data_IF_206640258205
#
_entry.id   IF_206640258205
#
_cell.length_a   1.000
_cell.length_b   1.000
_cell.length_c   1.000
_cell.angle_alpha   90.00
_cell.angle_beta   90.00
_cell.angle_gamma   90.00
#
_symmetry.space_group_name_H-M   'P 1'
#
loop_
_entity.id
_entity.type
_entity.pdbx_description
1 polymer ?
#
# COMPACT_ATOMS: atom_id res chain seq x y z
N UNK A 1 -0.14 -15.96 19.07
CA UNK A 1 -0.51 -15.48 17.50
C UNK A 1 0.49 -15.19 16.51
N UNK A 2 1.88 -16.39 16.80
CA UNK A 2 3.05 -16.06 15.89
C UNK A 2 3.41 -17.19 14.98
N UNK A 3 2.49 -18.34 14.70
CA UNK A 3 2.52 -18.77 13.58
C UNK A 3 1.91 -19.22 12.92
N UNK A 4 1.30 -18.30 12.48
CA UNK A 4 0.40 -18.05 10.88
C UNK A 4 1.27 -17.52 9.69
N UNK A 5 2.15 -16.61 10.13
CA UNK A 5 3.01 -16.22 8.76
C UNK A 5 3.80 -17.49 8.67
N UNK A 6 4.28 -18.02 9.39
CA UNK A 6 5.65 -19.18 8.82
C UNK A 6 4.86 -20.38 8.22
N UNK A 7 3.80 -20.54 8.32
CA UNK A 7 2.50 -21.47 7.93
C UNK A 7 2.19 -21.00 6.61
N UNK A 8 2.23 -19.87 6.10
CA UNK A 8 2.25 -19.72 4.34
C UNK A 8 2.86 -19.50 4.04
N UNK A 9 4.47 -18.86 4.44
CA UNK A 9 5.51 -18.82 4.00
C UNK A 9 6.21 -20.69 3.53
N UNK A 10 5.59 -21.74 4.75
CA UNK A 10 6.37 -22.81 3.88
C UNK A 10 4.95 -23.49 3.46
N UNK A 11 3.95 -23.34 2.92
CA UNK A 11 2.96 -23.30 1.83
C UNK A 11 3.43 -23.14 0.71
N UNK A 12 3.93 -21.89 0.24
CA UNK A 12 4.35 -21.16 -0.34
C UNK A 12 5.89 -21.95 -0.98
N UNK A 13 6.54 -22.62 0.17
CA UNK A 13 7.94 -23.77 -0.66
C UNK A 13 7.51 -24.67 -0.69
N UNK A 14 5.85 -26.24 0.04
CA UNK A 14 5.73 -26.49 -0.29
C UNK A 14 5.44 -26.98 -2.11
N UNK A 15 4.50 -25.80 -1.96
CA UNK A 15 4.04 -25.70 -3.70
C UNK A 15 4.30 -25.64 -4.65
N UNK A 16 6.00 -24.64 -4.56
CA UNK A 16 7.12 -24.67 -5.51
C UNK A 16 7.36 -26.23 -5.95
N UNK A 17 7.22 -27.30 -4.93
CA UNK A 17 7.64 -28.52 -5.24
C UNK A 17 7.13 -29.51 -6.03
N UNK A 18 5.40 -29.39 -5.85
CA UNK A 18 4.48 -30.28 -6.54
C UNK A 18 4.58 -29.80 -7.69
N UNK A 19 5.51 -28.98 -8.56
CA UNK A 19 4.82 -28.91 -10.13
C UNK A 19 6.12 -29.09 -10.87
N UNK A 20 7.25 -30.17 -10.18
CA UNK A 20 8.15 -30.77 -11.24
C UNK A 20 7.52 -31.61 -12.34
N UNK A 21 7.40 -31.36 -13.24
CA UNK A 21 7.77 -32.22 -14.76
C UNK A 21 9.33 -32.52 -14.51
N UNK A 22 9.19 -34.10 -15.09
CA UNK A 22 10.93 -34.21 -15.31
C UNK A 22 11.54 -33.52 -16.00
N UNK A 23 12.59 -33.21 -15.89
CA UNK A 23 13.86 -32.74 -16.99
C UNK A 23 15.35 -33.32 -16.34
N UNK A 24 15.60 -33.95 -16.89
CA UNK A 24 17.31 -34.97 -16.64
C UNK A 24 18.27 -33.29 -16.33
N UNK A 25 19.11 -34.25 -15.26
CA UNK A 25 19.69 -33.44 -14.55
C UNK A 25 21.31 -33.38 -16.04
N UNK A 26 21.29 -32.27 -15.88
CA UNK A 26 22.97 -31.71 -16.49
C UNK A 26 23.56 -30.26 -16.03
N UNK A 27 24.44 -30.83 -14.99
CA UNK A 27 25.54 -30.02 -14.98
C UNK A 27 25.71 -28.95 -14.09
N UNK A 28 27.27 -28.83 -13.25
CA UNK A 28 27.31 -27.71 -12.44
C UNK A 28 27.36 -26.37 -12.68
N UNK A 29 25.91 -25.73 -13.05
CA UNK A 29 26.34 -24.48 -13.97
C UNK A 29 26.17 -23.45 -11.96
N UNK A 30 27.71 -22.90 -12.15
CA UNK A 30 27.82 -21.89 -11.60
C UNK A 30 26.91 -21.48 -10.95
N UNK A 31 26.47 -21.68 -9.43
CA UNK A 31 25.18 -21.02 -8.95
C UNK A 31 25.01 -19.47 -8.59
N UNK A 32 26.02 -18.76 -9.03
CA UNK A 32 25.83 -17.31 -8.67
C UNK A 32 25.62 -16.79 -10.10
N UNK A 33 24.93 -17.05 -11.16
CA UNK A 33 24.88 -15.89 -12.44
C UNK A 33 23.35 -15.01 -11.63
N UNK A 34 23.33 -13.97 -12.31
CA UNK A 34 21.99 -12.97 -11.87
C UNK A 34 20.95 -13.55 -12.09
N UNK A 35 20.04 -14.07 -12.01
CA UNK A 35 19.03 -14.48 -12.23
C UNK A 35 17.45 -13.44 -12.24
N UNK A 36 16.28 -13.57 -12.92
CA UNK A 36 15.39 -12.73 -12.97
C UNK A 36 13.93 -13.65 -13.57
N UNK A 37 12.84 -13.36 -13.20
CA UNK A 37 11.96 -13.87 -12.56
C UNK A 37 10.68 -13.22 -12.83
N UNK A 38 9.53 -13.66 -13.63
CA UNK A 38 8.42 -12.56 -13.62
C UNK A 38 7.46 -13.28 -12.27
N UNK A 39 6.78 -12.43 -11.29
CA UNK A 39 5.83 -13.12 -10.61
C UNK A 39 4.29 -12.62 -10.77
N UNK A 40 4.05 -11.95 -11.43
CA UNK A 40 2.50 -11.00 -12.23
C UNK A 40 1.90 -12.06 -11.72
N UNK A 41 1.83 -13.57 -11.89
CA UNK A 41 0.76 -13.95 -11.82
C UNK A 41 0.49 -14.65 -10.79
N UNK A 42 1.49 -14.88 -9.54
CA UNK A 42 2.03 -14.73 -8.04
C UNK A 42 1.43 -13.87 -7.13
N UNK A 43 1.83 -12.94 -7.94
CA UNK A 43 1.49 -11.60 -6.75
C UNK A 43 -0.21 -10.93 -7.23
N UNK A 44 -0.53 -11.24 -8.60
CA UNK A 44 -2.28 -11.26 -8.70
C UNK A 44 -3.21 -11.78 -7.87
N UNK A 45 -2.53 -13.06 -7.40
CA UNK A 45 -3.27 -14.29 -6.54
C UNK A 45 -3.30 -13.24 -5.01
N UNK A 46 -2.10 -13.30 -4.72
CA UNK A 46 -2.21 -12.68 -3.26
C UNK A 46 -2.62 -11.35 -3.11
N UNK A 47 -2.69 -10.43 -4.07
CA UNK A 47 -3.78 -9.32 -3.76
C UNK A 47 -5.05 -9.57 -3.93
N UNK A 48 -5.59 -10.32 -4.57
CA UNK A 48 -7.05 -10.56 -4.01
C UNK A 48 -7.16 -10.88 -2.43
N UNK A 49 -6.41 -11.20 -2.22
CA UNK A 49 -6.61 -11.86 -0.01
C UNK A 49 -6.32 -10.28 0.59
N UNK A 50 -4.99 -9.51 0.44
CA UNK A 50 -4.74 -8.77 1.05
C UNK A 50 -6.06 -7.99 0.65
N UNK A 51 -6.70 -7.41 -0.08
CA UNK A 51 -7.53 -6.45 0.12
C UNK A 51 -8.72 -7.01 1.10
N UNK A 52 -9.12 -8.32 1.37
CA UNK A 52 -10.12 -8.28 2.48
C UNK A 52 -9.62 -8.35 4.00
N UNK A 53 -8.41 -8.78 3.87
CA UNK A 53 -7.41 -8.88 5.31
C UNK A 53 -6.87 -7.45 5.86
N UNK A 54 -6.80 -6.29 4.78
CA UNK A 54 -6.89 -5.19 5.11
C UNK A 54 -8.12 -4.43 5.72
N UNK A 55 -9.33 -4.74 5.05
CA UNK A 55 -10.62 -4.48 5.38
C UNK A 55 -11.18 -5.23 7.12
N UNK A 56 -10.16 -6.27 7.18
CA UNK A 56 -10.68 -6.59 8.81
C UNK A 56 -9.94 -6.94 9.94
N UNK A 57 -8.67 -6.15 9.49
CA UNK A 57 -7.34 -6.31 10.25
C UNK A 57 -7.00 -4.53 10.67
N UNK A 58 -7.34 -3.98 9.50
CA UNK A 58 -6.37 -2.29 9.11
C UNK A 58 -7.50 -1.49 9.27
N UNK A 59 -8.25 -1.60 8.12
CA UNK A 59 -9.62 -0.58 8.25
C UNK A 59 -11.02 -0.92 9.09
N UNK A 60 -11.54 0.06 9.29
CA UNK A 60 -11.25 1.60 9.84
C UNK A 60 -10.14 2.39 10.35
N UNK A 61 -9.44 2.59 9.73
CA UNK A 61 -7.75 3.42 10.51
C UNK A 61 -8.19 4.70 10.69
N UNK A 62 -7.47 5.35 12.14
CA UNK A 62 -7.25 6.91 12.44
C UNK A 62 -6.25 6.96 11.18
N UNK A 63 -6.44 8.13 10.75
CA UNK A 63 -5.30 9.27 10.26
C UNK A 63 -4.49 10.64 11.48
N UNK A 64 -3.19 10.70 11.05
CA UNK A 64 -3.36 11.61 11.93
C UNK A 64 -3.58 13.14 11.79
N UNK A 65 -3.70 14.09 12.51
CA UNK A 65 -4.15 15.01 12.72
C UNK A 65 -3.29 15.89 11.71
N UNK A 66 -3.25 16.60 10.85
CA UNK A 66 -2.84 17.60 9.98
C UNK A 66 -3.24 19.34 9.97
N UNK A 67 -2.18 19.94 10.40
CA UNK A 67 -2.46 21.22 10.75
C UNK A 67 -0.98 22.03 8.89
N UNK A 68 -1.80 22.49 8.69
CA UNK A 68 -1.25 23.64 7.19
C UNK A 68 -1.59 25.05 7.99
N UNK A 69 -0.54 25.85 8.29
CA UNK A 69 -0.50 27.34 7.72
C UNK A 69 -0.52 27.63 6.08
N UNK A 70 -1.21 28.63 5.58
CA UNK A 70 -1.32 29.28 4.52
C UNK A 70 -0.71 30.75 4.36
N UNK A 71 0.25 31.21 4.14
CA UNK A 71 0.40 32.72 4.23
C UNK A 71 -0.04 33.47 2.22
N UNK A 72 -1.38 33.93 2.00
CA UNK A 72 -1.42 34.72 0.84
C UNK A 72 -1.13 36.41 0.87
N UNK A 73 -0.02 36.88 -0.03
CA UNK A 73 -0.23 38.47 -0.66
C UNK A 73 -0.62 37.94 -1.68
N UNK A 74 -1.62 38.78 -2.11
CA UNK A 74 -2.36 39.33 -3.37
C UNK A 74 -1.58 40.74 -3.94
N UNK A 75 -2.07 41.54 -2.85
CA UNK A 75 -1.27 42.96 -3.52
C UNK A 75 -1.05 44.13 -2.35
N UNK A 76 -1.81 44.05 -0.89
CA UNK A 76 -1.51 45.33 0.05
C UNK A 76 -1.65 44.09 1.66
N UNK A 77 -2.72 42.88 1.48
CA UNK A 77 -2.59 42.66 2.92
C UNK A 77 -2.19 41.42 3.01
N UNK A 78 -1.42 41.38 3.49
CA UNK A 78 -0.99 39.63 4.22
C UNK A 78 -1.77 38.82 4.76
N UNK A 79 -2.92 37.94 3.98
CA UNK A 79 -3.49 36.86 4.95
C UNK A 79 -2.91 35.60 5.76
N UNK A 80 -3.15 35.36 6.76
CA UNK A 80 -2.53 34.28 7.52
C UNK A 80 -3.79 33.58 7.72
N UNK A 81 -3.79 32.20 6.62
CA UNK A 81 -4.79 31.17 7.57
C UNK A 81 -4.18 29.99 7.89
N UNK A 82 -4.96 29.53 8.81
CA UNK A 82 -4.77 27.61 9.27
C UNK A 82 -5.57 26.80 8.84
N UNK A 83 -5.32 26.13 8.60
CA UNK A 83 -6.25 25.09 8.05
C UNK A 83 -5.98 23.47 9.07
N UNK A 84 -6.62 23.45 9.94
CA UNK A 84 -6.49 21.81 11.04
C UNK A 84 -7.40 20.96 10.41
N UNK A 85 -6.90 19.88 9.47
CA UNK A 85 -7.97 18.62 9.49
C UNK A 85 -7.38 17.69 10.83
N UNK A 86 -8.42 17.67 11.55
CA UNK A 86 -8.71 16.26 12.96
C UNK A 86 -9.61 15.61 12.58
N UNK A 87 -9.11 14.49 13.06
CA UNK A 87 -10.23 13.27 13.74
C UNK A 87 -10.58 12.78 12.48
N UNK A 88 -9.18 12.21 11.36
CA UNK A 88 -9.04 11.32 10.27
C UNK A 88 -9.67 10.05 10.15
N UNK A 89 -10.60 9.75 9.20
CA UNK A 89 -10.45 8.47 9.47
C UNK A 89 -10.56 7.91 7.66
N UNK A 90 -9.99 6.92 7.70
CA UNK A 90 -10.14 5.76 6.42
C UNK A 90 -11.12 4.68 6.68
N UNK A 91 -11.87 4.80 5.97
CA UNK A 91 -13.54 3.72 5.93
C UNK A 91 -12.99 2.03 5.41
N UNK A 92 -12.93 2.61 4.39
CA UNK A 92 -13.17 0.74 3.52
C UNK A 92 -11.75 1.11 2.04
N UNK A 93 -11.59 -0.49 1.85
CA UNK A 93 -10.67 -0.76 0.33
C UNK A 93 -11.97 -1.35 0.28
N UNK A 94 -12.07 -1.11 -1.79
CA UNK A 94 -12.89 -1.75 -1.83
C UNK A 94 -12.23 -3.17 -2.99
N UNK A 95 -10.72 -2.85 -3.49
CA UNK A 95 -9.74 -3.74 -3.93
C UNK A 95 -8.63 -3.49 -4.35
N UNK A 96 -7.79 -4.76 -4.05
CA UNK A 96 -6.49 -4.51 -4.11
C UNK A 96 -5.95 -4.92 -4.92
N UNK A 97 -5.07 -4.50 -6.50
CA UNK A 97 -4.95 -5.18 -7.35
C UNK A 97 -3.37 -4.89 -8.21
N UNK A 98 -2.82 -5.64 -8.03
CA UNK A 98 -1.37 -5.51 -8.77
C UNK A 98 -1.01 -4.58 -9.86
N UNK A 99 -0.14 -2.87 -9.82
CA UNK A 99 0.08 -2.06 -10.48
C UNK A 99 1.53 -2.45 -11.41
N UNK A 100 1.52 -2.49 -12.54
CA UNK A 100 2.67 -2.75 -13.50
C UNK A 100 3.43 -4.08 -13.43
N UNK A 101 4.69 -4.20 -13.89
CA UNK A 101 5.17 -5.79 -13.57
C UNK A 101 5.79 -5.64 -12.26
N UNK A 102 5.23 -7.06 -11.72
CA UNK A 102 6.42 -7.58 -10.45
C UNK A 102 7.56 -8.52 -10.82
N UNK A 103 8.45 -7.87 -10.75
CA UNK A 103 9.48 -8.45 -11.10
C UNK A 103 10.70 -9.44 -9.74
N UNK A 104 11.53 -10.28 -10.19
CA UNK A 104 12.31 -10.53 -9.14
C UNK A 104 13.61 -11.02 -9.86
N UNK A 105 14.36 -10.54 -8.69
CA UNK A 105 16.06 -10.81 -9.27
C UNK A 105 16.91 -11.04 -8.25
N UNK A 106 17.32 -12.46 -8.50
CA UNK A 106 18.43 -12.69 -7.51
C UNK A 106 19.74 -12.60 -8.18
N UNK A 107 20.75 -11.84 -7.46
CA UNK A 107 22.10 -11.78 -7.59
C UNK A 107 23.06 -11.61 -5.89
N UNK A 108 23.37 -13.37 -5.96
CA UNK A 108 24.70 -13.00 -5.19
C UNK A 108 23.84 -13.26 -3.32
N UNK A 109 22.86 -14.40 -3.47
CA UNK A 109 21.96 -14.58 -2.32
C UNK A 109 21.22 -13.48 -2.00
N UNK A 110 20.94 -12.23 -2.53
CA UNK A 110 19.75 -11.52 -2.77
C UNK A 110 19.12 -11.58 -3.93
N UNK A 111 17.76 -11.55 -2.84
CA UNK A 111 16.58 -11.87 -3.69
C UNK A 111 15.76 -10.23 -3.66
N UNK A 112 15.72 -9.35 -4.73
CA UNK A 112 14.94 -8.06 -4.99
C UNK A 112 13.54 -8.32 -5.04
N UNK A 113 12.47 -7.64 -5.00
CA UNK A 113 11.55 -8.07 -5.42
C UNK A 113 11.04 -6.49 -5.60
N UNK A 114 10.50 -6.70 -6.43
CA UNK A 114 10.20 -4.87 -6.99
C UNK A 114 8.41 -5.23 -6.96
N UNK A 115 7.63 -4.55 -6.54
CA UNK A 115 6.01 -4.67 -6.96
C UNK A 115 5.49 -3.57 -6.94
N UNK A 116 4.17 -3.04 -7.47
CA UNK A 116 3.27 -2.33 -7.76
C UNK A 116 1.76 -2.46 -7.66
N UNK A 117 1.30 -1.73 -6.55
CA UNK A 117 -0.08 -2.13 -6.47
C UNK A 117 -1.40 -0.94 -6.13
N UNK A 118 -2.44 -1.18 -6.77
CA UNK A 118 -3.17 -0.14 -6.80
C UNK A 118 -4.28 -0.37 -5.76
N UNK A 119 -4.49 0.43 -4.39
CA UNK A 119 -5.83 0.18 -4.09
C UNK A 119 -6.83 1.38 -4.86
N UNK A 120 -8.04 0.64 -5.24
CA UNK A 120 -9.05 0.81 -5.61
C UNK A 120 -9.99 1.26 -4.23
N UNK A 121 -10.55 3.01 -4.56
CA UNK A 121 -11.44 3.02 -3.62
C UNK A 121 -12.84 3.74 -3.48
N UNK A 122 -13.96 3.09 -3.69
CA UNK A 122 -15.18 3.07 -4.60
C UNK A 122 -15.90 3.83 -2.92
N UNK A 123 -16.20 4.74 -2.84
CA UNK A 123 -17.39 5.52 -2.12
C UNK A 123 -18.30 4.38 -1.91
N UNK A 124 -18.60 3.78 -0.85
CA UNK A 124 -19.75 2.59 -0.52
C UNK A 124 -20.68 3.72 0.81
N UNK A 125 -21.70 4.13 0.13
CA UNK A 125 -22.55 5.01 1.04
C UNK A 125 -23.21 3.87 2.35
N UNK A 126 -22.76 4.12 3.30
CA UNK A 126 -23.65 3.35 4.61
C UNK A 126 -24.94 4.08 4.64
N UNK A 127 -26.10 3.85 4.43
CA UNK A 127 -27.14 4.70 5.24
C UNK A 127 -27.56 5.84 5.06
N UNK A 128 -28.17 6.11 4.85
CA UNK A 128 -29.16 7.76 4.51
C UNK A 128 -28.65 8.97 6.11
N UNK A 129 -27.87 8.49 6.73
CA UNK A 129 -27.39 8.91 7.83
C UNK A 129 -25.77 9.16 7.76
N UNK A 130 -25.24 8.63 7.03
CA UNK A 130 -23.59 7.92 7.35
C UNK A 130 -23.10 8.40 5.65
N UNK A 131 -21.68 9.07 6.11
CA UNK A 131 -20.62 9.60 4.83
C UNK A 131 -20.48 8.45 4.20
N UNK A 132 -19.75 9.08 2.76
CA UNK A 132 -20.04 8.79 1.33
C UNK A 132 -18.23 8.39 0.91
N UNK A 133 -17.59 8.91 1.54
CA UNK A 133 -16.12 9.37 0.92
C UNK A 133 -15.41 8.59 1.37
N UNK A 134 -14.42 7.33 0.81
CA UNK A 134 -13.09 6.96 1.65
C UNK A 134 -12.78 7.32 2.59
N UNK A 135 -12.46 8.68 2.97
CA UNK A 135 -11.91 9.51 3.88
C UNK A 135 -12.75 10.69 4.68
N UNK A 136 -12.72 10.63 5.88
CA UNK A 136 -13.63 11.91 6.59
C UNK A 136 -12.69 12.36 7.58
N UNK A 137 -12.76 13.66 7.50
CA UNK A 137 -12.07 14.20 8.44
C UNK A 137 -12.97 15.64 8.91
N UNK A 138 -12.87 16.29 10.47
CA UNK A 138 -13.09 17.63 10.60
C UNK A 138 -12.43 18.57 10.16
N UNK A 139 -12.83 19.54 9.72
CA UNK A 139 -12.13 20.56 9.02
C UNK A 139 -12.24 21.46 10.15
N UNK A 140 -11.27 22.50 10.65
CA UNK A 140 -11.12 24.06 10.90
C UNK A 140 -10.23 24.88 10.15
N UNK A 141 -10.81 26.02 9.34
CA UNK A 141 -10.32 26.97 8.87
C UNK A 141 -9.91 28.31 9.64
N UNK A 142 -9.16 29.04 9.87
CA UNK A 142 -8.90 30.19 10.75
C UNK A 142 -8.13 31.29 10.16
N UNK A 143 -8.86 32.14 9.32
CA UNK A 143 -8.77 32.85 8.82
C UNK A 143 -8.58 34.83 9.82
N UNK A 144 -7.15 35.17 10.32
CA UNK A 144 -7.32 36.31 11.04
C UNK A 144 -8.49 35.73 12.29
N UNK A 145 -7.97 34.82 12.81
CA UNK A 145 -9.68 34.04 14.19
C UNK A 145 -10.35 34.17 13.82
N UNK A 146 -11.16 34.22 12.78
CA UNK A 146 -12.57 33.98 12.20
C UNK A 146 -11.80 33.10 11.00
N UNK A 147 -13.15 31.89 11.17
CA UNK A 147 -13.44 30.73 9.69
C UNK A 147 -14.28 29.90 10.67
N UNK A 148 -14.92 28.91 9.45
CA UNK A 148 -15.95 27.85 9.68
C UNK A 148 -15.02 26.51 10.07
N UNK A 149 -16.34 26.01 11.25
CA UNK A 149 -15.50 24.38 11.28
C UNK A 149 -16.38 23.44 10.61
N UNK A 150 -15.92 22.44 10.41
CA UNK A 150 -17.36 21.81 9.13
C UNK A 150 -16.69 20.51 9.32
N UNK A 151 -17.11 19.58 7.99
CA UNK A 151 -16.68 18.41 7.85
C UNK A 151 -16.53 18.21 6.38
N UNK A 152 -15.38 17.60 6.14
CA UNK A 152 -14.82 17.12 4.96
C UNK A 152 -14.97 15.64 4.60
N UNK A 153 -15.65 15.01 3.59
CA UNK A 153 -15.50 14.01 2.73
C UNK A 153 -14.75 14.13 1.80
N UNK A 154 -13.67 12.79 1.23
CA UNK A 154 -13.13 13.23 0.40
C UNK A 154 -13.06 11.45 -0.51
N UNK A 155 -13.63 11.44 -1.08
CA UNK A 155 -13.40 10.35 -2.29
C UNK A 155 -12.59 10.61 -2.98
N UNK A 156 -11.84 9.50 -3.39
CA UNK A 156 -10.59 9.00 -3.91
C UNK A 156 -10.33 7.54 -4.78
N UNK A 157 -10.65 7.56 -6.22
CA UNK A 157 -10.83 6.41 -7.00
C UNK A 157 -9.54 5.75 -6.60
N UNK A 158 -8.10 6.17 -6.87
CA UNK A 158 -7.29 5.26 -7.13
C UNK A 158 -6.07 5.71 -6.24
N UNK A 159 -5.37 4.53 -5.35
CA UNK A 159 -4.25 4.97 -4.32
C UNK A 159 -3.21 4.03 -4.89
N UNK A 160 -2.27 4.63 -5.58
CA UNK A 160 -1.00 3.74 -6.49
C UNK A 160 0.00 3.76 -5.63
N UNK A 161 0.77 2.40 -4.75
CA UNK A 161 1.83 2.23 -4.70
C UNK A 161 2.93 1.54 -5.12
N UNK A 162 4.01 1.87 -4.35
CA UNK A 162 5.17 1.34 -5.04
C UNK A 162 6.28 0.46 -4.36
N UNK A 163 6.63 -0.47 -4.02
CA UNK A 163 7.01 -1.40 -2.66
C UNK A 163 8.30 -2.41 -3.21
N UNK A 164 9.53 -1.42 -3.26
CA UNK A 164 10.56 -2.82 -3.49
C UNK A 164 11.02 -3.77 -1.89
N UNK A 165 11.73 -4.71 -1.94
CA UNK A 165 11.48 -5.79 -0.89
C UNK A 165 13.74 -6.55 -1.37
N UNK A 166 13.95 -6.65 -0.57
CA UNK A 166 15.52 -7.39 -0.46
C UNK A 166 15.11 -8.40 0.74
N UNK A 167 15.52 -9.75 -0.17
CA UNK A 167 15.44 -10.79 0.87
C UNK A 167 16.81 -11.85 1.00
N UNK A 168 17.44 -11.54 1.53
CA UNK A 168 18.33 -12.51 2.41
C UNK A 168 18.24 -13.71 2.05
N UNK A 169 18.78 -14.61 1.32
CA UNK A 169 18.76 -16.08 1.68
C UNK A 169 19.83 -16.96 2.30
N UNK A 170 20.34 -15.81 2.82
CA UNK A 170 21.52 -16.86 3.60
C UNK A 170 20.78 -16.98 4.59
N UNK A 171 20.14 -15.74 5.68
CA UNK A 171 19.71 -15.82 6.70
C UNK A 171 17.90 -15.64 6.52
N UNK A 172 17.77 -15.50 5.32
CA UNK A 172 16.04 -15.51 5.45
C UNK A 172 15.84 -14.34 5.75
N UNK A 173 16.34 -12.71 5.96
CA UNK A 173 15.79 -11.94 6.38
C UNK A 173 15.06 -10.80 5.65
N UNK A 174 14.05 -10.23 5.95
CA UNK A 174 13.46 -9.49 4.69
C UNK A 174 13.37 -7.77 4.81
N UNK A 175 13.98 -7.04 3.71
CA UNK A 175 14.06 -5.69 4.20
C UNK A 175 12.74 -5.04 3.44
N UNK A 176 11.84 -4.43 3.78
CA UNK A 176 11.85 -3.15 2.44
C UNK A 176 12.39 -2.16 2.12
N UNK A 177 12.93 -2.09 1.24
CA UNK A 177 13.90 -0.66 0.83
C UNK A 177 13.26 0.14 0.39
N UNK A 178 12.13 0.58 -0.03
CA UNK A 178 11.83 1.33 -0.88
C UNK A 178 9.80 0.95 -0.56
N UNK A 179 9.27 1.79 -0.05
CA UNK A 179 7.80 1.83 -0.67
C UNK A 179 7.30 3.94 -0.57
N UNK A 180 6.15 3.89 -1.16
CA UNK A 180 6.00 5.35 -1.98
C UNK A 180 4.60 5.21 -2.34
N UNK A 181 3.97 5.98 -1.95
CA UNK A 181 2.85 6.45 -2.62
C UNK A 181 2.74 7.68 -4.05
N UNK A 182 2.73 6.98 -5.12
CA UNK A 182 2.93 7.39 -6.16
C UNK A 182 1.94 8.28 -7.20
N UNK A 183 0.62 8.11 -6.53
CA UNK A 183 -0.16 8.71 -7.10
C UNK A 183 -1.57 8.43 -6.16
N UNK A 184 -2.22 9.54 -6.01
CA UNK A 184 -3.54 9.68 -5.05
C UNK A 184 -4.73 10.36 -5.91
N UNK A 185 -5.19 10.03 -6.77
CA UNK A 185 -6.17 10.15 -7.75
C UNK A 185 -6.45 11.56 -8.54
#
# INVERSE_FOLDING_TARGET
MRTLSIVVLGLVCFLASVGGYETEYEDDVNRNTAMSANMNNYIDVVMIQVGPWMNTHLVPMALPDVVEGFEHRPILITYHGEIALTNGVFHTIHSVGRNGNAMMHYDRQLLRVSVGANIRQLGVSIGKDMFSGNFTYDYSAHIMDLGPTGFVDVDVATMTFTSEFIIDMTDFYIWMQDFRLTNMG
#
